data_IF_093623029959
#
_entry.id   IF_093623029959
#
_cell.length_a   1.000
_cell.length_b   1.000
_cell.length_c   1.000
_cell.angle_alpha   90.00
_cell.angle_beta   90.00
_cell.angle_gamma   90.00
#
_symmetry.space_group_name_H-M   'P 1'
#
loop_
_entity.id
_entity.type
_entity.pdbx_description
1 polymer ?
#
# COMPACT_ATOMS: atom_id res chain seq x y z
N UNK A 1 -12.53 -15.82 -29.08
CA UNK A 1 -11.81 -15.28 -28.97
C UNK A 1 -12.07 -15.14 -27.17
N UNK A 2 -10.94 -15.75 -26.59
CA UNK A 2 -10.55 -15.07 -25.27
C UNK A 2 -9.99 -13.94 -25.08
N UNK A 3 -10.71 -13.36 -23.68
CA UNK A 3 -9.94 -11.72 -23.34
C UNK A 3 -8.66 -12.05 -22.65
N UNK A 4 -8.36 -10.60 -22.27
CA UNK A 4 -7.07 -11.08 -21.06
C UNK A 4 -7.49 -11.46 -19.76
N UNK A 5 -8.76 -10.67 -19.49
CA UNK A 5 -9.47 -11.10 -18.25
C UNK A 5 -9.39 -12.94 -17.45
N UNK A 6 -10.17 -13.39 -18.93
CA UNK A 6 -10.31 -14.67 -18.61
C UNK A 6 -8.95 -15.73 -18.65
N UNK A 7 -8.17 -15.43 -19.76
CA UNK A 7 -6.53 -15.80 -19.65
C UNK A 7 -5.98 -15.81 -17.94
N UNK A 8 -6.02 -14.58 -17.50
CA UNK A 8 -5.47 -14.60 -16.13
C UNK A 8 -6.35 -15.13 -15.23
N UNK A 9 -7.65 -15.19 -15.18
CA UNK A 9 -8.54 -15.96 -14.22
C UNK A 9 -7.79 -17.45 -14.27
N UNK A 10 -7.82 -18.34 -15.92
CA UNK A 10 -7.42 -19.68 -16.19
C UNK A 10 -5.97 -19.99 -15.61
N UNK A 11 -4.92 -18.48 -15.87
CA UNK A 11 -3.77 -18.69 -15.19
C UNK A 11 -3.40 -19.58 -13.85
N UNK A 12 -4.54 -18.58 -12.99
CA UNK A 12 -4.66 -18.74 -11.22
C UNK A 12 -5.32 -19.69 -11.09
N UNK A 13 -5.36 -21.18 -11.80
CA UNK A 13 -6.02 -22.31 -11.10
C UNK A 13 -4.83 -23.04 -10.68
N UNK A 14 -5.30 -23.43 -9.22
CA UNK A 14 -4.80 -24.55 -8.72
C UNK A 14 -4.49 -26.28 -9.84
N UNK A 15 -3.33 -26.67 -10.04
CA UNK A 15 -3.43 -28.01 -10.16
C UNK A 15 -4.85 -28.96 -9.93
N UNK A 16 -5.25 -28.96 -8.90
CA UNK A 16 -6.54 -29.60 -8.07
C UNK A 16 -7.47 -29.39 -9.23
N UNK A 17 -7.70 -28.00 -10.35
CA UNK A 17 -8.58 -27.69 -10.44
C UNK A 17 -9.19 -28.42 -11.85
N UNK A 18 -8.32 -29.49 -12.18
CA UNK A 18 -8.66 -30.33 -13.19
C UNK A 18 -10.03 -31.18 -12.80
N UNK A 19 -10.80 -31.38 -11.77
CA UNK A 19 -12.18 -32.46 -10.92
C UNK A 19 -12.87 -31.86 -11.15
N UNK A 20 -13.11 -30.72 -11.67
CA UNK A 20 -14.67 -29.56 -11.56
C UNK A 20 -14.58 -29.47 -13.30
N UNK A 21 -15.98 -30.11 -13.74
CA UNK A 21 -16.14 -29.78 -14.82
C UNK A 21 -16.03 -28.69 -15.92
N UNK A 22 -16.43 -27.53 -15.44
CA UNK A 22 -16.33 -25.95 -15.81
C UNK A 22 -15.01 -25.77 -16.06
N UNK A 23 -13.62 -26.10 -15.22
CA UNK A 23 -12.68 -25.78 -15.39
C UNK A 23 -11.85 -26.53 -16.11
N UNK A 24 -12.50 -28.14 -16.04
CA UNK A 24 -12.10 -28.45 -17.62
C UNK A 24 -12.81 -28.25 -19.32
N UNK A 25 -13.96 -27.52 -18.51
CA UNK A 25 -14.44 -27.20 -20.36
C UNK A 25 -13.95 -25.71 -20.61
N UNK A 26 -13.15 -25.08 -19.64
CA UNK A 26 -12.56 -23.81 -20.28
C UNK A 26 -11.42 -23.92 -20.79
N UNK A 27 -10.64 -24.78 -19.39
CA UNK A 27 -9.39 -25.40 -20.16
C UNK A 27 -9.00 -25.91 -21.60
N UNK A 28 -9.83 -26.94 -21.99
CA UNK A 28 -10.23 -27.32 -23.42
C UNK A 28 -10.55 -26.03 -24.37
N UNK A 29 -11.29 -25.31 -23.94
CA UNK A 29 -11.85 -24.18 -24.82
C UNK A 29 -10.75 -23.32 -25.27
N UNK A 30 -9.75 -22.95 -24.38
CA UNK A 30 -8.49 -22.69 -24.19
C UNK A 30 -7.39 -23.53 -25.03
N UNK A 31 -7.31 -24.58 -24.69
CA UNK A 31 -6.65 -25.65 -25.31
C UNK A 31 -6.62 -25.51 -27.26
N UNK A 32 -8.28 -25.80 -27.53
CA UNK A 32 -8.43 -25.40 -28.91
C UNK A 32 -8.12 -24.17 -29.42
N UNK A 33 -8.47 -23.00 -28.72
CA UNK A 33 -7.79 -21.52 -29.38
C UNK A 33 -6.60 -21.36 -29.65
N UNK A 34 -5.88 -22.21 -28.05
CA UNK A 34 -4.05 -21.84 -28.74
C UNK A 34 -3.58 -22.18 -29.40
N UNK A 35 -4.33 -24.04 -29.57
CA UNK A 35 -3.90 -24.08 -31.83
C UNK A 35 -4.47 -23.60 -32.60
N UNK A 36 -5.09 -22.60 -32.73
CA UNK A 36 -5.62 -22.15 -33.89
C UNK A 36 -4.65 -20.66 -33.92
N UNK A 37 -4.19 -20.41 -32.55
CA UNK A 37 -3.27 -19.05 -32.87
C UNK A 37 -1.81 -19.30 -32.84
N UNK A 38 -1.52 -20.80 -32.20
CA UNK A 38 0.31 -20.72 -32.30
C UNK A 38 0.66 -21.41 -33.40
N UNK A 39 1.91 -21.54 -33.58
CA UNK A 39 2.22 -21.97 -34.76
C UNK A 39 2.91 -23.48 -34.62
N UNK A 40 2.85 -24.25 -35.67
CA UNK A 40 3.60 -25.77 -35.35
C UNK A 40 4.50 -25.86 -34.73
N UNK A 41 5.39 -24.84 -34.84
CA UNK A 41 6.59 -24.79 -34.07
C UNK A 41 6.48 -23.94 -32.77
N UNK A 42 6.05 -23.46 -32.22
CA UNK A 42 5.47 -23.04 -30.71
C UNK A 42 5.03 -24.29 -30.43
N UNK A 43 4.33 -24.66 -30.76
CA UNK A 43 3.35 -26.09 -30.34
C UNK A 43 4.40 -26.97 -29.94
N UNK A 44 5.40 -27.37 -30.84
CA UNK A 44 5.85 -28.49 -30.86
C UNK A 44 7.68 -27.61 -29.54
N UNK A 45 7.44 -26.32 -29.96
CA UNK A 45 8.89 -25.97 -28.39
C UNK A 45 7.94 -26.43 -26.83
N UNK A 46 6.73 -25.92 -26.95
CA UNK A 46 6.22 -25.58 -26.00
C UNK A 46 5.88 -26.78 -25.07
N UNK A 47 5.48 -28.17 -25.82
CA UNK A 47 5.70 -29.35 -25.69
C UNK A 47 7.03 -30.17 -25.23
N UNK A 48 7.83 -29.59 -25.53
CA UNK A 48 8.98 -29.98 -25.22
C UNK A 48 9.76 -29.37 -23.93
N UNK A 49 9.29 -27.68 -23.69
CA UNK A 49 9.87 -27.37 -22.61
C UNK A 49 8.91 -27.93 -21.23
N UNK A 50 7.71 -28.00 -21.11
CA UNK A 50 6.86 -28.61 -20.25
C UNK A 50 6.86 -30.04 -20.09
N UNK A 51 7.87 -31.02 -20.95
CA UNK A 51 7.60 -32.93 -21.30
C UNK A 51 5.89 -32.86 -20.90
N UNK A 52 5.08 -32.64 -22.30
CA UNK A 52 3.37 -32.99 -21.29
C UNK A 52 3.20 -34.58 -22.79
N UNK A 53 2.04 -34.93 -22.43
CA UNK A 53 1.89 -35.75 -23.61
C UNK A 53 0.24 -35.02 -23.78
N UNK A 54 0.47 -34.24 -25.07
CA UNK A 54 -1.35 -33.98 -25.63
C UNK A 54 -1.87 -35.03 -26.07
N UNK A 55 -1.77 -36.30 -26.11
CA UNK A 55 -2.59 -37.45 -26.20
C UNK A 55 -3.73 -37.68 -25.21
N UNK A 56 -3.11 -37.68 -23.97
CA UNK A 56 -4.40 -37.49 -22.48
C UNK A 56 -4.88 -36.55 -22.40
N UNK A 57 -6.30 -36.64 -22.01
CA UNK A 57 -7.29 -35.58 -21.82
C UNK A 57 -6.55 -35.04 -20.57
N UNK A 58 -5.86 -34.93 -19.94
CA UNK A 58 -4.91 -34.65 -18.32
C UNK A 58 -3.93 -33.37 -19.17
N UNK A 59 -3.07 -34.26 -19.83
CA UNK A 59 -1.97 -33.60 -20.67
C UNK A 59 -2.13 -32.42 -21.42
N UNK A 60 -3.73 -32.23 -21.83
CA UNK A 60 -4.26 -31.37 -22.80
C UNK A 60 -4.30 -30.30 -21.75
N UNK A 61 -5.10 -30.67 -20.61
CA UNK A 61 -5.26 -29.94 -19.26
C UNK A 61 -4.34 -28.89 -19.04
N UNK A 62 -2.97 -29.53 -18.68
CA UNK A 62 -1.74 -29.11 -18.19
C UNK A 62 -1.52 -27.97 -19.59
N UNK A 63 -1.29 -28.87 -20.70
CA UNK A 63 -1.14 -27.79 -22.18
C UNK A 63 -1.71 -26.44 -21.79
N UNK A 64 -3.14 -26.30 -21.35
CA UNK A 64 -3.64 -25.18 -21.45
C UNK A 64 -3.29 -24.54 -20.23
N UNK A 65 -2.90 -24.99 -19.57
CA UNK A 65 -2.48 -24.27 -18.21
C UNK A 65 -1.42 -23.41 -18.42
N UNK A 66 -0.55 -23.98 -18.83
CA UNK A 66 1.10 -23.90 -18.87
C UNK A 66 1.08 -22.74 -20.05
N UNK A 67 0.46 -22.94 -20.94
CA UNK A 67 0.37 -22.15 -21.85
C UNK A 67 -0.67 -20.48 -21.58
N UNK A 68 -2.10 -20.95 -20.95
CA UNK A 68 -2.20 -19.33 -20.73
C UNK A 68 -1.55 -18.86 -19.32
N UNK A 69 -0.49 -19.34 -18.67
CA UNK A 69 0.75 -18.73 -17.55
C UNK A 69 1.52 -18.18 -18.63
N UNK A 70 1.69 -18.56 -19.80
CA UNK A 70 3.04 -18.08 -20.88
C UNK A 70 2.81 -16.52 -21.35
N UNK A 71 1.34 -16.96 -21.67
CA UNK A 71 0.40 -16.09 -22.49
C UNK A 71 0.05 -14.83 -21.57
N UNK A 72 -0.18 -15.06 -20.29
CA UNK A 72 -0.13 -13.96 -18.98
C UNK A 72 1.17 -13.25 -18.67
N UNK A 73 2.10 -14.20 -18.77
CA UNK A 73 3.50 -13.33 -18.74
C UNK A 73 4.42 -12.85 -19.43
N UNK A 74 3.74 -12.68 -21.11
CA UNK A 74 4.09 -11.55 -22.05
C UNK A 74 3.34 -10.38 -21.51
N UNK A 75 2.43 -10.47 -21.16
CA UNK A 75 1.51 -9.29 -20.56
C UNK A 75 2.44 -7.85 -19.16
N UNK A 76 3.11 -8.59 -18.47
CA UNK A 76 4.30 -7.87 -17.76
C UNK A 76 5.14 -7.53 -18.15
N UNK A 77 5.75 -6.64 -18.04
CA UNK A 77 7.16 -6.18 -18.88
C UNK A 77 8.08 -6.98 -18.65
N UNK A 78 9.29 -7.78 -19.22
CA UNK A 78 9.87 -9.04 -19.50
C UNK A 78 10.94 -8.53 -18.31
N UNK A 79 10.99 -9.38 -16.95
CA UNK A 79 11.85 -9.62 -16.28
C UNK A 79 13.37 -9.96 -17.15
N UNK A 80 14.21 -8.58 -17.38
CA UNK A 80 15.50 -8.75 -18.53
C UNK A 80 16.60 -9.18 -16.92
N UNK A 81 16.67 -10.45 -17.36
CA UNK A 81 17.53 -11.57 -16.77
C UNK A 81 18.70 -11.15 -17.67
N UNK A 82 20.01 -9.77 -18.20
CA UNK A 82 20.80 -10.44 -18.61
C UNK A 82 21.93 -9.49 -18.05
N UNK A 83 22.77 -10.38 -17.50
CA UNK A 83 24.48 -9.57 -16.91
C UNK A 83 24.89 -8.56 -16.69
N UNK A 84 25.38 -8.04 -16.03
CA UNK A 84 26.69 -6.91 -15.57
C UNK A 84 26.98 -6.49 -13.87
N UNK A 85 27.95 -6.46 -13.24
CA UNK A 85 28.64 -6.69 -12.55
C UNK A 85 29.15 -5.34 -11.58
N UNK A 86 28.14 -3.91 -11.15
CA UNK A 86 28.27 -3.20 -10.48
C UNK A 86 27.00 -2.69 -9.74
N UNK A 87 26.83 -2.26 -8.55
CA UNK A 87 25.93 -1.55 -7.66
C UNK A 87 24.27 -2.19 -7.31
N UNK A 88 24.36 -3.64 -7.10
CA UNK A 88 23.52 -4.73 -7.16
C UNK A 88 22.46 -3.71 -6.01
N UNK A 89 22.57 -2.96 -5.01
CA UNK A 89 21.68 -2.22 -4.76
C UNK A 89 21.13 -0.81 -4.91
N UNK A 90 21.56 0.23 -5.81
CA UNK A 90 20.90 1.60 -6.18
C UNK A 90 20.04 1.00 -7.22
N UNK A 91 19.88 -0.47 -8.02
CA UNK A 91 19.14 -0.90 -9.05
C UNK A 91 18.38 -1.49 -8.00
N UNK A 92 18.04 -2.22 -7.11
CA UNK A 92 16.50 -2.83 -6.03
C UNK A 92 16.12 -1.57 -5.49
N UNK A 93 17.05 -0.57 -5.44
CA UNK A 93 16.67 0.81 -4.92
C UNK A 93 15.53 1.70 -5.90
N UNK A 94 16.10 1.25 -7.28
CA UNK A 94 15.29 1.90 -8.34
C UNK A 94 14.12 1.09 -8.50
N UNK A 95 14.51 -0.59 -8.74
CA UNK A 95 13.14 -1.04 -9.16
C UNK A 95 12.19 -1.26 -7.90
N UNK A 96 12.56 -1.04 -6.65
CA UNK A 96 11.43 -0.86 -5.76
C UNK A 96 10.70 0.57 -5.64
N UNK A 97 11.33 1.67 -5.74
CA UNK A 97 11.00 2.99 -6.01
C UNK A 97 9.76 3.13 -6.90
N UNK A 98 10.22 1.71 -8.19
CA UNK A 98 9.41 2.02 -9.32
C UNK A 98 8.03 1.53 -9.33
N UNK A 99 8.36 0.42 -8.15
CA UNK A 99 6.98 -0.56 -8.70
C UNK A 99 5.82 0.18 -7.48
N UNK A 100 6.83 0.83 -6.24
CA UNK A 100 5.87 1.44 -5.58
C UNK A 100 5.50 2.70 -5.79
N UNK A 101 5.89 3.35 -6.33
CA UNK A 101 5.25 4.35 -7.47
C UNK A 101 4.23 3.97 -8.25
N UNK A 102 4.47 3.35 -9.30
CA UNK A 102 3.34 2.59 -10.04
C UNK A 102 2.16 2.16 -9.13
N UNK A 103 2.43 1.52 -7.88
CA UNK A 103 1.26 0.80 -6.97
C UNK A 103 0.65 2.23 -5.97
N UNK A 104 1.16 3.24 -5.87
CA UNK A 104 1.17 4.43 -5.33
C UNK A 104 -0.05 5.21 -6.52
N UNK A 105 -0.30 5.52 -7.77
CA UNK A 105 -0.51 5.62 -8.62
C UNK A 105 -1.75 4.92 -9.00
N UNK A 106 -1.97 3.77 -8.87
CA UNK A 106 -3.42 3.06 -8.80
C UNK A 106 -4.09 3.15 -7.85
N UNK A 107 -3.46 3.47 -6.40
CA UNK A 107 -4.42 3.55 -5.24
C UNK A 107 -4.70 5.26 -5.20
N UNK A 108 -6.53 5.48 -4.90
CA UNK A 108 -6.88 6.64 -4.93
C UNK A 108 -6.32 7.54 -4.26
N UNK A 109 -6.56 8.94 -5.10
CA UNK A 109 -5.65 10.04 -4.14
C UNK A 109 -6.09 10.32 -2.81
N UNK A 110 -5.44 10.19 -1.64
CA UNK A 110 -5.24 10.42 -0.16
C UNK A 110 -6.78 11.52 0.00
N UNK A 111 -7.63 11.55 0.48
CA UNK A 111 -8.50 12.93 0.99
C UNK A 111 -7.67 14.29 1.49
N UNK A 112 -8.19 14.63 0.88
CA UNK A 112 -7.00 16.51 1.42
C UNK A 112 -7.72 16.39 2.83
N UNK A 113 -6.65 16.88 4.02
CA UNK A 113 -7.02 17.03 5.19
C UNK A 113 -7.70 18.29 5.25
N UNK A 114 -8.07 18.87 6.63
CA UNK A 114 -9.09 19.72 6.65
C UNK A 114 -8.17 21.05 6.90
N UNK A 115 -6.90 20.85 7.34
CA UNK A 115 -5.58 21.91 7.74
C UNK A 115 -5.24 21.97 9.17
N UNK A 116 -6.08 20.99 10.33
CA UNK A 116 -5.62 21.56 11.63
C UNK A 116 -4.56 20.78 11.71
N UNK A 117 -3.69 19.92 11.03
CA UNK A 117 -2.15 19.23 11.29
C UNK A 117 -1.50 20.28 11.54
N UNK A 118 -1.89 21.62 10.97
CA UNK A 118 -0.79 22.95 10.76
C UNK A 118 -0.91 23.68 12.04
N UNK A 119 -2.00 23.72 12.82
CA UNK A 119 -2.53 24.47 14.08
C UNK A 119 -1.02 24.37 14.92
N UNK A 120 -1.00 25.14 15.76
CA UNK A 120 0.22 25.60 16.46
C UNK A 120 0.05 24.00 17.74
N UNK A 121 -1.28 23.97 18.06
CA UNK A 121 -2.16 22.58 19.32
C UNK A 121 -1.27 21.10 17.89
N UNK A 122 -1.65 20.82 17.42
CA UNK A 122 -1.28 19.74 16.32
C UNK A 122 -0.11 19.72 16.14
N UNK A 123 1.10 20.67 16.19
CA UNK A 123 2.39 20.72 15.50
C UNK A 123 3.07 20.47 16.85
N UNK A 124 2.33 20.96 17.69
CA UNK A 124 3.17 20.36 19.34
C UNK A 124 2.97 19.01 19.33
N UNK A 125 1.94 18.39 18.85
CA UNK A 125 1.47 16.89 19.25
C UNK A 125 1.96 16.10 17.99
N UNK A 126 2.92 17.03 17.01
CA UNK A 126 3.66 16.11 15.95
C UNK A 126 2.71 15.76 14.77
N UNK A 127 1.66 16.66 14.69
CA UNK A 127 0.72 16.87 13.11
C UNK A 127 -0.01 15.49 12.69
N UNK A 128 -0.36 15.31 14.06
CA UNK A 128 -1.09 13.41 13.80
C UNK A 128 -2.50 13.81 12.89
N UNK A 129 -2.35 13.21 11.87
CA UNK A 129 -3.26 12.41 11.06
C UNK A 129 -4.19 11.51 11.41
N UNK A 130 -3.99 10.41 12.33
CA UNK A 130 -4.45 9.03 12.76
C UNK A 130 -5.00 9.68 14.67
N UNK A 131 -5.42 8.63 14.98
CA UNK A 131 -5.60 8.55 16.14
C UNK A 131 -4.64 7.92 17.15
N UNK A 132 -4.16 6.78 16.68
CA UNK A 132 -3.36 6.19 17.07
C UNK A 132 -1.98 6.68 16.66
N UNK A 133 -1.21 7.74 15.63
CA UNK A 133 -0.62 8.65 15.87
C UNK A 133 -0.38 9.71 16.75
N UNK A 134 -1.72 10.54 17.21
CA UNK A 134 -1.55 11.02 18.45
C UNK A 134 -1.37 10.23 20.18
N UNK A 135 -1.73 9.14 19.78
CA UNK A 135 -1.83 8.36 21.06
C UNK A 135 -0.10 7.97 21.41
N UNK A 136 0.66 7.31 19.90
CA UNK A 136 2.08 7.26 19.84
C UNK A 136 2.66 8.63 20.46
N UNK A 137 2.45 9.79 19.63
CA UNK A 137 3.15 11.15 19.63
C UNK A 137 3.32 11.50 21.14
N UNK A 138 2.01 11.35 22.07
CA UNK A 138 1.63 11.90 23.40
C UNK A 138 2.54 10.93 24.28
N UNK A 139 2.82 9.78 23.63
CA UNK A 139 3.36 8.64 24.62
C UNK A 139 5.00 9.24 24.83
N UNK A 140 5.38 9.08 23.50
CA UNK A 140 7.16 9.85 23.20
C UNK A 140 7.15 11.44 24.06
N UNK A 141 6.40 12.27 23.87
CA UNK A 141 6.70 13.10 24.42
C UNK A 141 6.12 13.62 26.03
N UNK A 142 5.39 12.32 26.67
CA UNK A 142 4.78 12.33 28.24
C UNK A 142 6.41 11.69 28.83
N UNK A 143 6.97 10.59 27.75
CA UNK A 143 8.25 10.22 28.71
C UNK A 143 9.49 11.16 28.80
N UNK A 144 9.97 11.79 27.18
CA UNK A 144 10.66 12.95 26.99
C UNK A 144 10.71 14.17 28.27
N UNK A 145 9.44 14.50 28.63
CA UNK A 145 9.45 15.81 29.36
C UNK A 145 8.79 15.20 30.96
N UNK A 146 8.72 13.92 31.22
CA UNK A 146 8.41 13.51 32.38
C UNK A 146 9.05 14.16 33.15
N UNK A 147 8.26 14.55 34.67
CA UNK A 147 9.11 14.62 35.91
C UNK A 147 9.83 14.14 36.42
N UNK A 148 9.84 12.77 36.27
CA UNK A 148 11.17 11.91 36.78
C UNK A 148 12.41 11.82 35.85
N UNK A 149 12.22 12.33 34.84
CA UNK A 149 13.21 12.31 33.82
C UNK A 149 14.16 13.16 33.95
N UNK A 150 13.48 14.31 34.60
CA UNK A 150 13.87 15.38 34.07
C UNK A 150 13.54 16.45 35.68
N UNK A 151 14.59 15.70 36.44
CA UNK A 151 14.07 16.41 38.11
C UNK A 151 15.16 17.73 37.75
N UNK A 152 14.33 18.66 38.59
CA UNK A 152 14.45 20.39 38.55
C UNK A 152 14.57 20.93 37.56
N UNK A 153 13.60 20.67 36.75
CA UNK A 153 13.32 21.33 35.24
C UNK A 153 12.19 22.17 35.44
N UNK A 154 11.64 22.96 35.68
CA UNK A 154 10.59 24.11 35.85
C UNK A 154 10.42 23.98 34.16
N UNK A 155 10.70 23.99 33.31
CA UNK A 155 10.43 24.28 32.01
C UNK A 155 9.89 22.45 31.38
N UNK A 156 10.24 21.45 32.09
CA UNK A 156 9.90 20.19 31.77
C UNK A 156 8.15 20.14 32.30
N UNK A 157 8.05 20.41 33.35
CA UNK A 157 7.19 19.86 33.99
C UNK A 157 6.05 21.17 33.52
N UNK A 158 6.12 22.60 32.48
CA UNK A 158 5.42 23.70 31.84
C UNK A 158 4.97 22.71 30.96
N UNK A 159 5.96 22.17 30.20
CA UNK A 159 6.32 21.74 28.97
C UNK A 159 4.85 20.45 28.80
N UNK A 160 5.45 19.80 29.62
CA UNK A 160 4.33 18.63 30.23
C UNK A 160 3.13 18.79 30.51
N UNK A 161 2.76 19.81 31.14
CA UNK A 161 1.43 20.37 31.50
C UNK A 161 0.38 20.57 29.87
N UNK A 162 1.34 21.47 29.24
CA UNK A 162 0.85 21.56 28.12
C UNK A 162 0.20 20.43 27.45
N UNK A 163 1.63 19.44 26.90
CA UNK A 163 1.08 18.53 26.52
C UNK A 163 0.05 17.64 26.90
N UNK A 164 -0.04 17.57 28.41
CA UNK A 164 -1.21 16.59 28.44
C UNK A 164 -2.82 17.15 28.31
N UNK A 165 -2.33 18.59 28.28
CA UNK A 165 -3.72 19.76 28.31
C UNK A 165 -4.22 19.83 26.84
N UNK A 166 -3.47 19.88 26.06
CA UNK A 166 -3.85 19.71 24.69
C UNK A 166 -4.48 18.51 24.32
N UNK A 167 -3.14 17.46 24.69
CA UNK A 167 -3.97 15.87 24.74
C UNK A 167 -5.36 15.59 24.84
N UNK A 168 -5.88 15.95 26.37
CA UNK A 168 -6.62 15.70 27.11
C UNK A 168 -7.97 16.62 26.20
N UNK A 169 -7.59 17.59 25.90
CA UNK A 169 -9.16 18.47 25.00
C UNK A 169 -9.07 17.85 23.70
N UNK A 170 -7.72 17.09 22.61
CA UNK A 170 -7.92 16.53 21.59
C UNK A 170 -8.29 15.25 21.84
N UNK A 171 -8.48 14.55 23.01
CA UNK A 171 -8.86 12.95 23.44
C UNK A 171 -10.65 13.23 23.01
N UNK A 172 -11.21 14.08 24.04
CA UNK A 172 -12.50 14.34 24.03
C UNK A 172 -13.49 14.07 23.12
N UNK A 173 -13.01 15.25 21.93
CA UNK A 173 -14.05 15.34 21.07
C UNK A 173 -12.96 14.48 19.38
N UNK A 174 -11.64 13.98 19.26
CA UNK A 174 -10.97 13.69 18.63
C UNK A 174 -12.17 12.87 17.28
N UNK A 175 -12.91 12.12 17.07
CA UNK A 175 -13.66 11.47 16.19
C UNK A 175 -14.82 12.57 15.32
N UNK A 176 -14.96 13.74 16.35
CA UNK A 176 -16.50 14.15 16.37
C UNK A 176 -15.79 15.84 15.53
N UNK A 177 -15.04 16.23 16.06
CA UNK A 177 -14.78 17.75 16.02
C UNK A 177 -13.20 17.71 15.00
N UNK A 178 -12.03 17.42 16.64
CA UNK A 178 -10.44 17.65 15.98
C UNK A 178 -10.30 16.38 15.33
N UNK A 179 -10.65 15.12 14.11
CA UNK A 179 -9.74 14.58 13.52
C UNK A 179 -9.84 15.05 11.93
N UNK A 180 -8.31 15.58 11.37
CA UNK A 180 -8.02 16.28 10.54
C UNK A 180 -8.85 15.55 8.80
N UNK A 181 -9.33 14.40 9.31
CA UNK A 181 -10.16 13.27 7.76
C UNK A 181 -11.42 14.38 8.15
N UNK A 182 -11.84 14.90 8.72
CA UNK A 182 -13.33 15.38 9.11
C UNK A 182 -13.52 16.59 8.08
N UNK A 183 -14.61 16.75 7.17
CA UNK A 183 -14.75 17.76 6.23
C UNK A 183 -14.42 19.09 6.79
N UNK A 184 -13.78 20.03 6.04
CA UNK A 184 -13.52 21.43 6.64
C UNK A 184 -14.79 22.33 7.15
N UNK A 185 -16.24 21.76 6.20
CA UNK A 185 -17.38 22.31 6.32
C UNK A 185 -18.02 22.30 7.72
N UNK A 186 -17.57 20.60 8.34
CA UNK A 186 -18.19 20.95 9.62
C UNK A 186 -17.63 21.23 11.01
N UNK A 187 -15.87 22.09 10.34
CA UNK A 187 -15.79 22.35 11.71
C UNK A 187 -16.32 24.13 11.50
N UNK A 188 -16.02 24.32 10.44
CA UNK A 188 -16.23 26.06 10.38
C UNK A 188 -14.82 26.92 9.78
N UNK A 189 -14.71 27.23 8.71
CA UNK A 189 -13.03 28.49 8.34
C UNK A 189 -13.20 29.04 9.85
N UNK A 190 -13.95 29.72 10.05
CA UNK A 190 -13.45 30.77 11.50
C UNK A 190 -12.91 29.89 12.12
N UNK A 191 -13.56 28.62 12.99
CA UNK A 191 -12.53 27.97 14.08
C UNK A 191 -11.70 27.61 13.49
N UNK A 192 -11.10 27.15 12.20
CA UNK A 192 -9.77 26.88 12.01
C UNK A 192 -8.61 27.78 12.06
N UNK A 193 -9.41 29.20 11.61
CA UNK A 193 -8.52 30.41 11.61
C UNK A 193 -8.27 30.85 13.31
N UNK A 194 -9.26 30.75 14.17
CA UNK A 194 -8.83 30.91 15.67
C UNK A 194 -8.07 29.86 16.20
N UNK A 195 -7.86 28.51 16.12
CA UNK A 195 -7.36 27.75 16.31
C UNK A 195 -5.84 28.12 15.29
N UNK A 196 -5.66 28.32 14.96
CA UNK A 196 -4.41 28.93 14.08
C UNK A 196 -3.36 30.06 14.62
N UNK A 197 -4.52 31.09 14.97
CA UNK A 197 -4.16 32.16 15.62
C UNK A 197 -3.36 31.58 17.47
N UNK A 198 -4.12 30.58 17.69
CA UNK A 198 -3.44 30.59 19.17
C UNK A 198 -2.00 30.30 19.33
N UNK A 199 -1.61 30.66 20.46
CA UNK A 199 0.02 30.85 20.80
C UNK A 199 0.12 29.87 22.05
N UNK A 200 1.35 29.79 21.76
CA UNK A 200 1.79 29.22 23.35
C UNK A 200 3.60 29.65 23.47
N UNK A 201 3.54 29.59 24.68
CA UNK A 201 4.72 30.16 25.32
C UNK A 201 6.30 29.47 24.49
N UNK A 202 6.13 28.25 23.76
CA UNK A 202 7.44 27.67 22.94
C UNK A 202 7.04 27.15 21.45
N UNK A 203 7.89 27.55 20.70
CA UNK A 203 7.67 27.23 19.41
C UNK A 203 7.14 25.31 19.35
N UNK A 204 6.02 25.10 18.82
CA UNK A 204 5.73 23.93 18.54
C UNK A 204 6.42 22.85 18.30
N UNK A 205 7.63 23.37 17.34
CA UNK A 205 9.04 22.11 16.81
C UNK A 205 9.78 22.04 18.14
N UNK A 206 9.91 22.95 19.30
CA UNK A 206 10.96 22.78 20.12
C UNK A 206 10.73 21.37 20.77
N UNK A 207 9.04 20.94 21.18
CA UNK A 207 8.86 19.91 21.91
C UNK A 207 9.48 18.47 21.30
N UNK A 208 10.05 18.67 20.04
CA UNK A 208 10.39 17.45 19.40
C UNK A 208 12.10 17.23 19.39
N UNK A 209 12.77 18.36 18.89
CA UNK A 209 14.04 18.45 19.39
C UNK A 209 15.00 18.02 20.60
#
# INVERSE_FOLDING_TARGET
MFTQQEILEIASLPESSFRFRCHVDALMSLYKWVREQWTPKAITEHRTKYDLDCRSTDGKLKFALTAAKELSQGVLPPVCTESSPSNTEENREIQTSRILSQAIALLPPVPKTNGLENTPSFRIMGRPIYWDELAHNYKQLRLKWHPDKNPNSTEAEERFKVITQIYADLKSEWFEKYSPRIPLERIGQHNLQLAMRQQFPWSPESFWQ
#
